data_IF_846256938442
#
_entry.id   IF_846256938442
#
_cell.length_a   1.000
_cell.length_b   1.000
_cell.length_c   1.000
_cell.angle_alpha   90.00
_cell.angle_beta   90.00
_cell.angle_gamma   90.00
#
_symmetry.space_group_name_H-M   'P 1'
#
loop_
_entity.id
_entity.type
_entity.pdbx_description
1 polymer ?
#
# COMPACT_ATOMS: atom_id res chain seq x y z
N UNK A 1 31.03 31.09 -13.37
CA UNK A 1 29.61 30.85 -12.76
C UNK A 1 30.56 30.91 -11.14
N UNK A 2 29.60 31.73 -10.32
CA UNK A 2 30.28 31.86 -9.02
C UNK A 2 29.07 30.32 -8.16
N UNK A 3 29.59 30.13 -7.71
CA UNK A 3 29.50 28.76 -6.67
C UNK A 3 29.68 29.33 -5.02
N UNK A 4 28.58 28.95 -4.23
CA UNK A 4 28.84 29.26 -3.04
C UNK A 4 28.64 27.43 -2.08
N UNK A 5 29.55 27.38 -1.37
CA UNK A 5 29.63 26.22 -0.48
C UNK A 5 29.51 26.58 0.83
N UNK A 6 27.87 25.75 1.41
CA UNK A 6 27.40 25.59 2.56
C UNK A 6 27.81 24.62 3.33
N UNK A 7 28.35 24.94 4.75
CA UNK A 7 29.00 23.75 5.79
C UNK A 7 28.13 23.61 6.65
N UNK A 8 27.59 22.68 7.46
CA UNK A 8 26.83 22.59 8.73
C UNK A 8 27.26 21.34 9.56
N UNK A 9 28.51 21.29 10.17
CA UNK A 9 28.83 19.62 10.41
C UNK A 9 29.11 18.62 9.98
N UNK A 10 27.95 17.74 9.84
CA UNK A 10 27.81 16.67 8.66
C UNK A 10 27.38 16.70 7.08
N UNK A 11 27.09 18.04 6.74
CA UNK A 11 26.19 18.45 5.52
C UNK A 11 26.91 19.64 4.36
N UNK A 12 27.47 19.09 3.40
CA UNK A 12 27.92 20.19 2.77
C UNK A 12 27.67 20.27 1.50
N UNK A 13 26.94 21.50 1.27
CA UNK A 13 26.66 21.58 -0.29
C UNK A 13 27.03 22.90 -1.02
N UNK A 14 27.04 22.30 -2.52
CA UNK A 14 27.71 23.47 -3.31
C UNK A 14 26.81 23.54 -4.31
N UNK A 15 26.63 25.08 -4.76
CA UNK A 15 25.61 25.47 -5.39
C UNK A 15 25.71 27.09 -5.84
N UNK A 16 25.14 26.83 -6.88
CA UNK A 16 25.11 28.29 -7.26
C UNK A 16 24.40 29.91 -7.15
N UNK A 17 25.43 30.57 -7.44
CA UNK A 17 25.21 31.81 -6.17
C UNK A 17 23.88 32.19 -5.95
N UNK A 18 22.98 32.23 -7.14
CA UNK A 18 21.96 32.81 -7.66
C UNK A 18 20.69 32.11 -6.99
N UNK A 19 20.77 30.94 -6.93
CA UNK A 19 19.78 30.05 -5.39
C UNK A 19 20.47 30.13 -4.48
N UNK A 20 21.41 30.29 -3.90
CA UNK A 20 21.42 30.31 -2.73
C UNK A 20 21.14 31.78 -2.14
N UNK A 21 20.90 32.75 -3.23
CA UNK A 21 20.10 34.29 -2.86
C UNK A 21 18.52 33.86 -2.90
N UNK A 22 18.38 32.86 -3.67
CA UNK A 22 16.70 32.80 -3.63
C UNK A 22 15.50 32.32 -2.49
N UNK A 23 16.76 31.00 -1.63
CA UNK A 23 16.32 30.03 -0.59
C UNK A 23 16.93 30.56 0.38
N UNK A 24 18.16 31.20 0.62
CA UNK A 24 18.89 31.41 1.64
C UNK A 24 19.35 30.13 2.77
N UNK A 25 19.93 30.07 3.47
CA UNK A 25 20.73 29.02 4.43
C UNK A 25 20.16 27.81 4.79
N UNK A 26 18.98 28.43 5.49
CA UNK A 26 18.16 27.34 5.90
C UNK A 26 17.10 26.50 4.84
N UNK A 27 17.09 27.33 4.25
CA UNK A 27 16.70 26.69 2.64
C UNK A 27 16.86 25.52 2.02
N UNK A 28 18.47 25.89 1.67
CA UNK A 28 19.53 24.62 1.20
C UNK A 28 19.61 23.79 1.82
N UNK A 29 19.59 23.93 3.17
CA UNK A 29 19.96 22.71 3.72
C UNK A 29 18.02 21.70 3.56
N UNK A 30 17.00 21.98 4.07
CA UNK A 30 16.05 21.41 3.65
C UNK A 30 15.63 21.05 2.58
N UNK A 31 16.44 21.67 1.41
CA UNK A 31 16.21 20.59 0.20
C UNK A 31 17.03 20.10 0.16
N UNK A 32 18.70 19.65 0.13
CA UNK A 32 19.21 19.00 0.11
C UNK A 32 19.03 17.96 1.00
N UNK A 33 18.33 18.26 2.20
CA UNK A 33 18.02 16.88 2.91
C UNK A 33 16.85 16.07 1.88
N UNK A 34 15.89 17.22 1.60
CA UNK A 34 14.86 16.28 0.98
C UNK A 34 15.18 15.68 -0.41
N UNK A 35 16.16 16.82 -1.39
CA UNK A 35 16.55 15.52 -2.61
C UNK A 35 17.57 14.63 -2.27
N UNK A 36 18.15 14.53 -1.27
CA UNK A 36 19.04 13.23 -0.77
C UNK A 36 17.77 11.86 -0.44
N UNK A 37 17.13 12.28 0.82
CA UNK A 37 16.21 11.22 1.30
C UNK A 37 15.05 11.01 0.12
N UNK A 38 14.72 11.87 -1.12
CA UNK A 38 14.26 11.08 -2.08
C UNK A 38 14.86 10.09 -2.65
N UNK A 39 16.10 10.80 -3.26
CA UNK A 39 17.47 9.76 -3.70
C UNK A 39 17.04 8.13 -3.14
N UNK A 40 17.68 8.16 -1.94
CA UNK A 40 18.21 7.15 -0.75
C UNK A 40 16.52 5.90 -1.12
N UNK A 41 15.33 6.67 -0.58
CA UNK A 41 14.12 6.03 -1.18
C UNK A 41 13.60 5.56 -2.34
N UNK A 42 14.21 6.04 -3.47
CA UNK A 42 14.13 5.70 -4.80
C UNK A 42 14.99 4.83 -5.26
N UNK A 43 16.67 4.74 -4.57
CA UNK A 43 16.92 3.53 -4.43
C UNK A 43 16.88 1.98 -4.06
N UNK A 44 16.03 2.53 -2.46
CA UNK A 44 15.63 1.34 -1.76
C UNK A 44 14.50 0.69 -2.44
N UNK A 45 13.56 1.39 -2.99
CA UNK A 45 12.18 1.01 -3.46
C UNK A 45 13.12 0.09 -4.98
N UNK A 46 13.55 0.31 -5.73
CA UNK A 46 14.42 0.33 -6.76
C UNK A 46 14.22 -1.37 -6.80
N UNK A 47 15.53 -1.83 -5.33
CA UNK A 47 16.13 -2.68 -4.78
C UNK A 47 15.04 -3.58 -4.15
N UNK A 48 13.43 -3.13 -3.62
CA UNK A 48 12.97 -4.11 -2.91
C UNK A 48 11.63 -4.56 -3.97
N UNK A 49 11.72 -3.83 -4.66
CA UNK A 49 10.73 -4.02 -6.01
C UNK A 49 9.06 -3.49 -5.34
N UNK A 50 7.92 -4.34 -5.82
CA UNK A 50 7.07 -4.62 -5.26
C UNK A 50 6.62 -5.50 -4.35
N UNK A 51 5.68 -5.09 -2.99
CA UNK A 51 5.82 -6.21 -2.22
C UNK A 51 4.74 -6.72 -2.49
N UNK A 52 4.40 -7.60 -2.36
CA UNK A 52 3.46 -8.84 -2.45
C UNK A 52 2.23 -8.94 -1.84
N UNK A 53 2.76 -8.39 -0.57
CA UNK A 53 1.41 -8.86 0.64
C UNK A 53 0.73 -7.66 0.54
N UNK A 54 1.05 -6.53 0.25
CA UNK A 54 0.25 -4.86 -0.67
C UNK A 54 -0.29 -5.19 -1.50
N UNK A 55 -0.15 -5.77 -2.67
CA UNK A 55 -0.76 -6.73 -3.94
C UNK A 55 -1.94 -7.31 -3.26
N UNK A 56 -1.39 -8.30 -2.64
CA UNK A 56 -2.57 -9.09 -2.15
C UNK A 56 -3.61 -8.65 -1.31
N UNK A 57 -3.08 -7.31 -0.69
CA UNK A 57 -3.98 -6.51 0.44
C UNK A 57 -4.61 -5.71 -0.43
N UNK A 58 -4.57 -4.92 -1.42
CA UNK A 58 -5.42 -4.45 -2.63
C UNK A 58 -6.00 -5.04 -3.74
N UNK A 59 -6.06 -6.11 -3.99
CA UNK A 59 -6.73 -7.42 -4.80
C UNK A 59 -7.74 -8.02 -3.15
N UNK A 60 -7.54 -7.94 -2.38
CA UNK A 60 -8.89 -8.12 -1.29
C UNK A 60 -9.44 -7.25 -1.24
N UNK A 61 -9.00 -6.01 -0.86
CA UNK A 61 -10.01 -5.38 -0.80
C UNK A 61 -10.73 -4.85 -2.21
N UNK A 62 -9.79 -4.84 -3.62
CA UNK A 62 -10.94 -4.88 -4.80
C UNK A 62 -11.90 -5.91 -4.83
N UNK A 63 -11.70 -7.02 -4.78
CA UNK A 63 -12.58 -8.15 -5.01
C UNK A 63 -14.07 -7.73 -3.88
N UNK A 64 -13.66 -7.09 -2.22
CA UNK A 64 -14.62 -6.68 -1.72
C UNK A 64 -15.36 -5.83 -2.17
N UNK A 65 -14.80 -4.55 -2.58
CA UNK A 65 -15.69 -3.32 -3.59
C UNK A 65 -16.58 -4.05 -4.35
N UNK A 66 -15.77 -5.16 -5.33
CA UNK A 66 -16.86 -5.34 -6.83
C UNK A 66 -17.98 -6.49 -6.35
N UNK A 67 -17.62 -7.20 -4.93
CA UNK A 67 -19.27 -7.94 -4.47
C UNK A 67 -20.15 -7.24 -4.13
N UNK A 68 -19.64 -6.39 -3.26
CA UNK A 68 -20.76 -5.34 -2.34
C UNK A 68 -21.55 -4.17 -3.50
N UNK A 69 -20.48 -3.55 -4.55
CA UNK A 69 -21.20 -2.70 -5.64
C UNK A 69 -22.33 -3.46 -6.08
N UNK A 70 -22.60 -5.21 -6.35
CA UNK A 70 -23.41 -5.95 -6.91
C UNK A 70 -24.25 -5.96 -6.01
N UNK A 71 -23.83 -6.64 -4.78
CA UNK A 71 -25.27 -7.30 -4.05
C UNK A 71 -25.78 -6.46 -2.83
N UNK A 72 -24.66 -5.47 -2.44
CA UNK A 72 -25.43 -4.38 -1.19
C UNK A 72 -26.45 -3.73 -1.55
N UNK A 73 -27.74 -3.84 -0.71
CA UNK A 73 -28.52 -2.22 -0.81
C UNK A 73 -28.07 -1.11 -0.08
N UNK A 74 -27.29 -1.20 0.60
CA UNK A 74 -26.70 -0.42 1.28
C UNK A 74 -25.49 0.97 0.93
N UNK A 75 -25.48 2.14 0.94
CA UNK A 75 -24.21 3.42 0.38
C UNK A 75 -22.73 2.38 0.47
N UNK A 76 -22.33 1.90 -0.68
CA UNK A 76 -21.02 1.65 -0.93
C UNK A 76 -20.13 1.91 0.34
N UNK A 77 -20.13 3.31 0.08
CA UNK A 77 -18.81 3.95 0.81
C UNK A 77 -18.83 4.01 2.31
N UNK A 78 -20.69 4.09 2.43
CA UNK A 78 -20.93 3.95 4.58
C UNK A 78 -20.37 2.62 4.50
N UNK A 79 -20.62 1.67 3.96
CA UNK A 79 -20.34 0.17 4.32
C UNK A 79 -18.80 0.10 4.56
N UNK A 80 -18.02 0.62 3.46
CA UNK A 80 -16.70 0.04 3.55
C UNK A 80 -15.74 1.20 4.68
N UNK A 81 -16.42 2.30 5.07
CA UNK A 81 -15.92 3.32 5.54
C UNK A 81 -16.17 2.62 7.22
N UNK A 82 -17.66 1.61 7.67
CA UNK A 82 -17.64 1.42 8.64
C UNK A 82 -17.07 -0.40 8.77
N UNK A 83 -16.43 -0.67 7.91
CA UNK A 83 -15.48 -1.86 7.53
C UNK A 83 -13.81 -1.36 7.82
N UNK A 84 -13.53 -0.37 7.39
CA UNK A 84 -12.26 0.18 7.89
C UNK A 84 -12.12 0.79 9.49
N UNK A 85 -12.85 1.19 9.72
CA UNK A 85 -12.63 1.95 11.01
C UNK A 85 -13.39 1.05 12.27
N UNK A 86 -14.07 -0.28 11.84
CA UNK A 86 -14.26 -1.20 12.82
C UNK A 86 -15.55 -0.63 13.82
N UNK A 87 -16.68 0.26 12.89
CA UNK A 87 -17.77 0.82 13.44
C UNK A 87 -18.62 0.37 13.54
N UNK A 88 -19.72 -0.07 14.23
CA UNK A 88 -20.79 -0.76 14.21
C UNK A 88 -21.87 -1.02 13.43
N UNK A 89 -22.17 -1.80 12.41
CA UNK A 89 -23.07 -2.03 11.15
C UNK A 89 -24.47 -2.33 11.91
N UNK A 90 -25.41 -2.37 10.85
CA UNK A 90 -26.61 -3.28 11.28
C UNK A 90 -26.62 -4.30 11.05
N UNK A 91 -27.32 -4.61 11.75
CA UNK A 91 -27.26 -7.19 11.39
C UNK A 91 -27.05 -7.42 9.60
N UNK A 92 -28.22 -6.77 8.86
CA UNK A 92 -28.12 -7.01 7.29
C UNK A 92 -26.73 -6.42 7.20
N UNK A 93 -26.28 -5.00 7.03
CA UNK A 93 -25.23 -4.10 7.02
C UNK A 93 -23.60 -5.35 7.20
N UNK A 94 -23.94 -6.20 8.38
CA UNK A 94 -22.71 -6.81 9.02
C UNK A 94 -22.86 -7.87 8.16
N UNK A 95 -23.65 -8.96 7.64
CA UNK A 95 -24.13 -9.67 7.00
C UNK A 95 -23.34 -9.36 5.09
N UNK A 96 -23.94 -8.53 4.61
CA UNK A 96 -23.12 -8.16 3.46
C UNK A 96 -21.57 -7.96 3.32
N UNK A 97 -21.27 -7.35 4.52
CA UNK A 97 -19.77 -6.82 4.81
C UNK A 97 -19.14 -8.46 5.48
N UNK A 98 -19.75 -9.37 5.69
CA UNK A 98 -19.06 -10.90 5.83
C UNK A 98 -19.31 -11.81 4.55
N UNK A 99 -19.99 -11.60 4.01
CA UNK A 99 -20.78 -12.41 2.90
C UNK A 99 -18.99 -11.66 1.53
N UNK A 100 -19.34 -10.42 1.48
CA UNK A 100 -18.01 -9.76 0.95
C UNK A 100 -16.17 -10.53 1.15
N UNK A 101 -15.83 -10.27 2.41
CA UNK A 101 -14.64 -11.19 2.81
C UNK A 101 -14.68 -12.33 2.64
N UNK A 102 -15.77 -13.40 2.67
CA UNK A 102 -15.67 -14.42 2.47
C UNK A 102 -15.90 -15.02 0.92
N UNK A 103 -16.35 -14.18 0.57
CA UNK A 103 -16.03 -14.04 -1.28
C UNK A 103 -14.82 -13.76 -1.92
N UNK A 104 -13.85 -13.08 -1.25
CA UNK A 104 -12.15 -12.43 -1.52
C UNK A 104 -11.81 -13.38 -1.20
N UNK A 105 -12.21 -13.88 0.34
CA UNK A 105 -10.70 -15.05 0.84
C UNK A 105 -10.99 -16.43 -0.09
N UNK A 106 -12.59 -16.63 -0.47
CA UNK A 106 -12.51 -17.70 -1.05
C UNK A 106 -11.84 -17.82 -2.67
N UNK A 107 -11.84 -16.40 -3.58
CA UNK A 107 -11.05 -16.57 -4.58
C UNK A 107 -9.38 -16.11 -4.00
N UNK A 108 -8.98 -15.61 -2.95
CA UNK A 108 -7.52 -15.59 -3.03
C UNK A 108 -6.76 -17.39 -2.30
N UNK A 109 -8.26 -17.65 -1.44
CA UNK A 109 -7.35 -18.71 -0.51
C UNK A 109 -8.42 -19.58 -0.48
N UNK A 110 -8.87 -20.17 -1.47
CA UNK A 110 -10.12 -21.10 -1.24
C UNK A 110 -10.23 -22.34 -0.17
N UNK A 111 -10.90 -22.77 0.56
CA UNK A 111 -10.77 -23.60 1.44
C UNK A 111 -10.91 -25.19 0.92
N UNK A 112 -10.04 -25.88 1.33
CA UNK A 112 -10.17 -27.33 0.51
C UNK A 112 -11.78 -28.21 1.16
N UNK A 113 -11.90 -28.93 0.44
CA UNK A 113 -13.19 -29.72 1.04
C UNK A 113 -13.25 -30.37 2.34
N UNK A 114 -11.67 -30.59 3.22
CA UNK A 114 -11.32 -31.08 4.59
C UNK A 114 -11.85 -29.74 5.46
N UNK A 115 -11.49 -28.70 4.88
CA UNK A 115 -11.43 -27.64 6.00
C UNK A 115 -12.58 -27.19 6.00
N UNK A 116 -13.55 -27.05 4.64
CA UNK A 116 -15.26 -26.39 4.97
C UNK A 116 -15.48 -27.83 5.41
N UNK A 117 -15.47 -28.93 5.41
CA UNK A 117 -15.82 -30.34 6.82
C UNK A 117 -15.57 -30.10 7.68
N UNK A 118 -14.18 -30.00 8.19
CA UNK A 118 -14.21 -29.44 9.47
C UNK A 118 -14.97 -28.33 10.01
N UNK A 119 -15.31 -27.24 9.35
CA UNK A 119 -15.93 -26.08 9.57
C UNK A 119 -17.21 -26.43 9.67
N UNK A 120 -17.91 -27.22 8.44
CA UNK A 120 -19.30 -27.08 9.22
C UNK A 120 -19.54 -28.11 10.18
N UNK A 121 -18.63 -29.30 10.13
CA UNK A 121 -18.76 -29.68 11.71
C UNK A 121 -18.77 -29.25 13.11
N UNK A 122 -17.52 -28.33 13.37
CA UNK A 122 -17.51 -26.97 14.16
C UNK A 122 -19.10 -26.13 14.56
N UNK A 123 -19.72 -25.84 13.17
CA UNK A 123 -20.69 -24.88 13.40
C UNK A 123 -22.33 -25.91 13.86
N UNK A 124 -22.49 -27.04 13.55
CA UNK A 124 -23.43 -28.07 13.46
C UNK A 124 -23.28 -28.48 15.12
N UNK A 125 -22.01 -28.95 15.18
CA UNK A 125 -22.33 -29.47 16.65
C UNK A 125 -22.63 -28.36 17.93
N UNK A 126 -22.45 -26.58 17.31
CA UNK A 126 -22.87 -26.08 18.49
C UNK A 126 -24.45 -25.56 18.36
N UNK A 127 -25.04 -26.10 16.83
CA UNK A 127 -26.40 -25.66 16.79
C UNK A 127 -27.48 -26.70 16.53
N UNK A 128 -27.15 -28.03 16.23
CA UNK A 128 -28.11 -29.04 15.93
C UNK A 128 -28.23 -28.94 14.06
N UNK A 129 -27.91 -27.79 13.69
CA UNK A 129 -28.04 -27.54 12.52
C UNK A 129 -27.23 -26.41 11.72
N UNK A 130 -27.16 -26.25 10.44
CA UNK A 130 -25.99 -25.32 9.91
C UNK A 130 -27.54 -24.68 9.58
N UNK A 131 -27.09 -22.51 10.14
CA UNK A 131 -27.86 -21.73 9.58
C UNK A 131 -27.63 -21.29 8.17
N UNK A 132 -28.93 -20.84 7.47
CA UNK A 132 -28.61 -20.47 5.85
C UNK A 132 -27.78 -19.73 5.83
N UNK A 133 -27.12 -18.09 6.93
CA UNK A 133 -26.36 -17.29 6.81
C UNK A 133 -25.09 -18.10 6.74
N UNK A 134 -24.41 -19.14 7.48
CA UNK A 134 -23.71 -20.13 7.68
C UNK A 134 -23.07 -20.61 5.95
N UNK A 135 -24.10 -21.87 5.86
CA UNK A 135 -24.27 -22.32 4.45
C UNK A 135 -23.27 -21.68 3.64
N UNK A 136 -24.08 -19.96 3.15
CA UNK A 136 -23.95 -18.80 2.27
C UNK A 136 -22.49 -18.55 2.55
N UNK A 137 -21.63 -18.38 3.54
CA UNK A 137 -20.10 -17.89 4.05
C UNK A 137 -19.77 -19.46 3.56
N UNK A 138 -19.59 -20.54 3.74
CA UNK A 138 -19.44 -21.60 3.41
C UNK A 138 -19.11 -21.79 1.75
N UNK A 139 -20.00 -21.55 0.98
CA UNK A 139 -20.20 -21.43 -0.26
C UNK A 139 -19.48 -20.49 -0.82
N UNK A 140 -18.89 -19.08 -0.60
CA UNK A 140 -18.46 -18.16 -1.08
C UNK A 140 -16.98 -18.18 -0.55
N UNK A 141 -16.64 -19.26 0.40
CA UNK A 141 -15.13 -19.56 0.47
C UNK A 141 -14.94 -20.55 0.53
N UNK A 142 -15.44 -21.62 -0.09
CA UNK A 142 -15.13 -22.84 -0.95
C UNK A 142 -14.71 -22.18 -2.35
N UNK A 143 -14.86 -21.03 -2.51
CA UNK A 143 -14.68 -20.12 -4.01
C UNK A 143 -13.93 -21.15 -4.68
N UNK A 144 -14.86 -21.87 -6.60
CA UNK A 144 -14.27 -21.96 -7.30
C UNK A 144 -13.93 -20.83 -8.44
N UNK A 145 -12.52 -20.70 -8.96
CA UNK A 145 -12.33 -19.50 -9.20
C UNK A 145 -12.30 -19.25 -10.74
N UNK A 146 -13.23 -18.88 -11.09
CA UNK A 146 -13.26 -18.39 -12.50
C UNK A 146 -12.28 -17.15 -13.13
N UNK A 147 -12.51 -17.39 -14.61
CA UNK A 147 -11.13 -16.37 -15.32
C UNK A 147 -11.98 -14.93 -14.87
N UNK A 148 -12.67 -14.07 -14.56
CA UNK A 148 -12.74 -12.43 -14.43
C UNK A 148 -11.96 -12.83 -13.04
N UNK A 149 -12.03 -13.55 -11.88
CA UNK A 149 -11.12 -13.33 -10.74
C UNK A 149 -9.99 -13.53 -11.04
N UNK A 150 -9.27 -14.52 -11.71
CA UNK A 150 -7.39 -14.23 -12.81
C UNK A 150 -7.32 -12.51 -13.91
N UNK A 151 -8.45 -11.98 -14.01
CA UNK A 151 -8.16 -10.98 -14.48
C UNK A 151 -8.11 -9.71 -13.39
N UNK A 152 -9.21 -9.50 -12.21
CA UNK A 152 -9.27 -8.81 -11.54
C UNK A 152 -7.53 -8.59 -10.91
N UNK A 153 -7.01 -10.38 -10.56
CA UNK A 153 -5.74 -10.08 -10.01
C UNK A 153 -4.57 -9.91 -10.72
N UNK A 154 -4.83 -9.87 -12.31
CA UNK A 154 -3.72 -9.26 -12.70
C UNK A 154 -4.03 -7.99 -13.07
N UNK A 155 -4.91 -7.41 -13.07
CA UNK A 155 -5.69 -5.67 -12.94
C UNK A 155 -4.90 -5.11 -12.17
N UNK A 156 -5.22 -5.49 -11.08
CA UNK A 156 -4.56 -4.72 -9.28
C UNK A 156 -3.00 -4.96 -9.25
N UNK A 157 -2.70 -6.30 -9.46
CA UNK A 157 -0.86 -6.15 -10.00
C UNK A 157 -0.14 -5.56 -10.61
N UNK A 158 -0.67 -5.07 -11.97
CA UNK A 158 -0.42 -4.50 -12.96
C UNK A 158 -0.22 -2.87 -12.03
N UNK A 159 -1.70 -2.37 -12.28
CA UNK A 159 -2.17 -1.37 -11.35
C UNK A 159 -1.19 -1.05 -10.33
N UNK A 160 -0.34 -2.02 -9.41
CA UNK A 160 0.41 -1.54 -7.92
C UNK A 160 1.84 -1.44 -8.65
N UNK A 161 1.74 -2.03 -9.83
CA UNK A 161 3.05 -2.44 -10.41
C UNK A 161 3.23 -0.93 -11.07
N UNK A 162 2.60 -0.31 -11.58
CA UNK A 162 2.58 1.24 -12.28
C UNK A 162 2.76 1.97 -11.09
N UNK A 163 1.86 1.87 -9.81
CA UNK A 163 2.04 2.87 -9.12
C UNK A 163 3.37 2.95 -8.62
N UNK A 164 3.83 2.05 -8.59
CA UNK A 164 5.16 1.39 -7.71
C UNK A 164 6.49 2.22 -8.64
N UNK A 165 6.34 1.99 -10.00
CA UNK A 165 6.72 2.81 -10.57
C UNK A 165 6.89 4.11 -10.97
N UNK A 166 5.56 5.41 -10.71
CA UNK A 166 5.33 6.52 -10.96
C UNK A 166 5.66 6.84 -9.41
N UNK A 167 5.57 6.30 -8.47
CA UNK A 167 6.08 6.69 -7.09
C UNK A 167 7.65 7.08 -7.01
N UNK A 168 8.83 6.16 -7.77
CA UNK A 168 10.07 5.70 -7.63
C UNK A 168 10.15 7.32 -8.36
N UNK A 169 9.57 7.03 -9.61
CA UNK A 169 9.81 8.23 -10.92
C UNK A 169 9.49 9.89 -10.39
N UNK A 170 8.35 9.97 -9.32
CA UNK A 170 8.59 10.94 -8.82
C UNK A 170 9.43 11.54 -7.95
N UNK A 171 10.32 10.37 -6.88
CA UNK A 171 10.91 10.50 -6.14
C UNK A 171 12.48 11.00 -7.11
N UNK A 172 12.36 10.21 -8.16
CA UNK A 172 14.05 10.53 -9.30
C UNK A 172 13.78 12.08 -9.56
N UNK A 173 12.65 12.15 -9.78
CA UNK A 173 12.06 14.28 -10.54
C UNK A 173 12.48 14.98 -9.08
N UNK A 174 11.88 14.62 -7.93
CA UNK A 174 11.96 15.41 -6.64
C UNK A 174 13.59 15.51 -6.50
N UNK A 175 14.04 14.69 -6.77
CA UNK A 175 16.15 14.47 -6.55
C UNK A 175 17.04 15.63 -7.05
N UNK A 176 16.19 15.08 -8.80
CA UNK A 176 16.59 15.86 -9.31
C UNK A 176 16.38 17.26 -9.54
N UNK A 177 15.02 17.70 -8.94
CA UNK A 177 15.30 19.17 -8.69
C UNK A 177 16.68 20.07 -8.03
N UNK A 178 17.47 19.50 -7.63
CA UNK A 178 18.83 20.22 -7.20
C UNK A 178 19.91 19.08 -8.15
N UNK A 179 19.82 18.86 -9.34
CA UNK A 179 21.12 17.52 -10.15
C UNK A 179 22.36 18.47 -10.05
N UNK A 180 22.18 20.28 -10.08
CA UNK A 180 23.58 21.00 -10.55
C UNK A 180 24.04 21.05 -9.14
N UNK A 181 23.28 20.81 -8.02
CA UNK A 181 23.92 20.98 -6.72
C UNK A 181 25.10 19.90 -6.19
N UNK A 182 26.14 20.23 -5.30
CA UNK A 182 27.09 19.01 -4.98
C UNK A 182 26.76 18.94 -3.11
N UNK A 183 26.01 17.71 -3.11
CA UNK A 183 25.69 17.26 -1.83
C UNK A 183 26.71 16.38 -0.92
N UNK A 184 27.35 16.92 -0.23
CA UNK A 184 28.36 15.81 0.33
C UNK A 184 28.11 15.61 1.60
N UNK A 185 27.74 14.43 2.33
CA UNK A 185 28.27 14.15 3.86
C UNK A 185 29.18 14.18 4.61
N UNK A 186 29.64 14.93 5.21
CA UNK A 186 30.91 15.23 6.20
C UNK A 186 30.93 14.68 6.94
N UNK A 187 30.83 13.30 7.29
CA UNK A 187 30.50 12.55 8.52
C UNK A 187 29.97 10.95 8.35
N UNK A 188 29.60 10.55 9.59
CA UNK A 188 28.43 9.09 9.21
C UNK A 188 27.10 9.92 8.83
N UNK A 189 26.55 8.92 8.01
CA UNK A 189 25.33 9.50 7.50
C UNK A 189 24.10 8.73 8.07
N UNK A 190 23.09 9.57 8.47
CA UNK A 190 22.18 9.65 9.62
C UNK A 190 21.13 8.82 9.21
N UNK A 191 20.93 7.65 10.14
CA UNK A 191 19.92 6.47 9.91
C UNK A 191 18.54 6.71 8.96
N UNK A 192 18.28 7.94 9.31
CA UNK A 192 16.92 9.00 8.36
C UNK A 192 17.69 10.30 7.71
N UNK A 193 17.15 10.41 6.56
CA UNK A 193 17.44 12.12 6.04
C UNK A 193 16.10 12.03 5.78
N UNK A 194 15.70 13.32 6.96
CA UNK A 194 13.78 13.42 6.88
C UNK A 194 12.84 12.35 7.62
N UNK A 195 12.05 12.09 6.52
CA UNK A 195 11.28 11.22 6.63
C UNK A 195 11.27 10.14 5.60
N UNK A 196 12.29 10.42 4.87
CA UNK A 196 13.05 8.81 4.08
C UNK A 196 13.94 7.88 4.69
N UNK A 197 13.94 6.62 4.35
CA UNK A 197 14.72 6.11 4.51
C UNK A 197 16.02 5.53 4.02
N UNK A 198 16.94 5.25 4.44
CA UNK A 198 18.84 5.02 4.32
C UNK A 198 18.99 3.80 4.88
N UNK A 199 19.52 3.15 3.98
CA UNK A 199 20.43 1.98 4.42
C UNK A 199 21.93 1.94 4.11
N UNK A 200 22.33 1.87 5.46
CA UNK A 200 24.59 1.60 4.99
C UNK A 200 24.37 0.22 4.51
N UNK A 201 24.93 0.54 3.40
CA UNK A 201 25.88 -0.55 2.59
C UNK A 201 26.83 -1.04 3.70
#
# INVERSE_FOLDING_TARGET
MNMITVENGTLRVTLPEEEFQKIGRHGVFDTAMRALGNRCEADLMENEGVDLSDVREAVYRQLIVSYLKEHTRYDLNEVLMRMDKGARMSEGMQYDADCAKAYAQGIINPLSLEELHEWAADVYDKNGDLPRRQIKLMELRAGKGDGEQQETMLRVAKESEADHRSEISRRRAMAQSVAHWQIEITGKMPKKVGVCRYEEE
#
